data_IF_441148138309
#
_entry.id   IF_441148138309
#
_cell.length_a   1.000
_cell.length_b   1.000
_cell.length_c   1.000
_cell.angle_alpha   90.00
_cell.angle_beta   90.00
_cell.angle_gamma   90.00
#
_symmetry.space_group_name_H-M   'P 1'
#
loop_
_entity.id
_entity.type
_entity.pdbx_description
1 polymer ?
#
# COMPACT_ATOMS: atom_id res chain seq x y z
N UNK A 1 -10.69 10.37 -0.77
CA UNK A 1 -11.43 9.47 -0.12
C UNK A 1 -10.72 8.50 0.97
N UNK A 2 -11.46 7.97 1.67
CA UNK A 2 -10.81 7.28 3.01
C UNK A 2 -12.23 6.07 3.11
N UNK A 3 -11.93 4.49 3.07
CA UNK A 3 -13.13 3.59 3.22
C UNK A 3 -12.23 2.76 4.13
N UNK A 4 -13.30 2.10 4.73
CA UNK A 4 -12.92 0.62 5.77
C UNK A 4 -13.65 -0.66 5.34
N UNK A 5 -12.76 -1.74 5.80
CA UNK A 5 -13.41 -2.90 5.13
C UNK A 5 -14.01 -3.53 6.46
N UNK A 6 -15.65 -4.24 6.85
CA UNK A 6 -15.89 -4.48 7.23
C UNK A 6 -16.00 -6.47 7.50
N UNK A 7 -14.50 -6.33 8.33
CA UNK A 7 -14.15 -7.49 8.49
C UNK A 7 -13.14 -7.66 9.54
N UNK A 8 -13.10 -8.93 10.66
CA UNK A 8 -12.41 -9.30 11.62
C UNK A 8 -10.52 -8.44 11.18
N UNK A 9 -10.21 -9.17 9.79
CA UNK A 9 -8.87 -9.20 9.80
C UNK A 9 -8.22 -7.49 8.86
N UNK A 10 -9.44 -6.49 8.85
CA UNK A 10 -9.35 -5.21 8.33
C UNK A 10 -10.15 -4.63 9.55
N UNK A 11 -10.46 -5.05 10.67
CA UNK A 11 -10.86 -4.34 11.54
C UNK A 11 -9.83 -2.69 12.07
N UNK A 12 -10.21 -1.49 12.33
CA UNK A 12 -10.25 -0.46 12.62
C UNK A 12 -8.71 0.05 11.35
N UNK A 13 -8.44 -0.44 10.32
CA UNK A 13 -7.62 0.06 9.12
C UNK A 13 -8.47 0.64 8.27
N UNK A 14 -7.66 1.86 8.07
CA UNK A 14 -7.92 2.67 6.94
C UNK A 14 -7.23 2.95 5.68
N UNK A 15 -8.49 2.38 4.50
CA UNK A 15 -8.34 2.47 3.29
C UNK A 15 -7.83 3.71 2.26
N UNK A 16 -6.92 4.58 2.22
CA UNK A 16 -7.06 6.15 1.84
C UNK A 16 -6.69 5.70 0.52
N UNK A 17 -7.76 6.72 -0.69
CA UNK A 17 -7.61 6.61 -1.53
C UNK A 17 -7.66 8.10 -2.64
N UNK A 18 -6.51 7.90 -3.16
CA UNK A 18 -6.62 9.61 -3.83
C UNK A 18 -5.95 8.59 -5.25
N UNK A 19 -6.59 9.78 -6.10
CA UNK A 19 -6.57 10.31 -7.76
C UNK A 19 -6.31 11.54 -8.14
N UNK A 20 -5.60 12.11 -9.10
CA UNK A 20 -5.45 13.53 -9.38
C UNK A 20 -4.63 13.74 -10.90
N UNK A 21 -5.28 14.82 -11.26
CA UNK A 21 -4.36 14.98 -12.69
C UNK A 21 -3.79 16.10 -12.44
N UNK A 22 -2.95 16.62 -13.45
CA UNK A 22 -2.23 17.82 -13.02
C UNK A 22 -1.56 17.94 -11.89
N UNK A 23 -1.00 16.55 -11.47
CA UNK A 23 -0.01 16.50 -10.45
C UNK A 23 1.20 16.66 -11.18
N UNK A 24 1.93 17.05 -9.95
CA UNK A 24 3.86 17.69 -10.23
C UNK A 24 4.29 16.35 -11.00
N UNK A 25 3.88 15.01 -10.18
CA UNK A 25 4.68 13.61 -10.83
C UNK A 25 4.01 12.69 -10.76
N UNK A 26 3.89 11.74 -11.91
CA UNK A 26 3.08 10.75 -12.33
C UNK A 26 3.48 9.98 -11.09
N UNK A 27 2.46 8.98 -10.32
CA UNK A 27 2.90 8.27 -9.52
C UNK A 27 1.14 7.76 -9.16
N UNK A 28 1.61 5.68 -9.38
CA UNK A 28 0.94 4.71 -9.32
C UNK A 28 0.78 3.78 -8.43
N UNK A 29 0.13 3.77 -7.31
CA UNK A 29 1.33 3.05 -6.34
C UNK A 29 0.09 2.33 -5.05
N UNK A 30 0.62 1.52 -4.09
CA UNK A 30 0.61 1.43 -2.75
C UNK A 30 1.21 1.50 -1.45
N UNK A 31 0.57 2.33 -1.09
CA UNK A 31 1.46 2.41 0.02
C UNK A 31 0.68 1.73 1.72
N UNK A 32 1.52 1.10 2.05
CA UNK A 32 1.23 0.03 3.21
C UNK A 32 1.96 0.65 4.44
N UNK A 33 0.99 1.03 5.10
CA UNK A 33 1.97 1.86 6.70
C UNK A 33 1.01 0.72 8.09
N UNK A 34 2.51 0.10 8.50
CA UNK A 34 2.94 -0.89 9.47
C UNK A 34 2.29 0.18 10.52
N UNK A 35 1.79 -0.69 11.54
CA UNK A 35 1.52 -0.25 13.25
C UNK A 35 2.77 0.23 13.64
N UNK A 36 2.90 1.53 14.49
CA UNK A 36 4.25 1.33 15.60
C UNK A 36 3.95 -0.30 16.19
N UNK A 37 5.23 -0.34 16.78
CA UNK A 37 4.90 -1.43 17.90
C UNK A 37 5.63 -0.45 19.08
N UNK A 38 4.81 -0.95 19.99
CA UNK A 38 5.30 -0.58 21.02
C UNK A 38 7.05 -0.75 21.87
N UNK A 39 7.55 -0.37 22.28
CA UNK A 39 9.19 -0.48 22.54
C UNK A 39 9.49 -1.20 23.06
N UNK A 40 10.06 -1.63 23.01
CA UNK A 40 10.99 -3.52 23.21
C UNK A 40 11.27 -3.19 24.79
N UNK A 41 10.30 -4.01 25.70
CA UNK A 41 11.11 -3.76 27.25
C UNK A 41 12.59 -3.65 27.65
N UNK A 42 13.66 -3.81 27.02
CA UNK A 42 15.21 -3.80 27.12
C UNK A 42 15.89 -2.15 26.32
N UNK A 43 14.97 -1.46 25.80
CA UNK A 43 15.09 -0.42 25.03
C UNK A 43 15.29 0.81 25.96
N UNK A 44 16.28 1.38 26.85
CA UNK A 44 16.85 3.00 27.40
C UNK A 44 15.75 3.96 26.69
N UNK A 45 14.69 4.04 27.75
CA UNK A 45 13.55 5.85 27.35
C UNK A 45 14.77 6.52 26.37
N UNK A 46 14.87 6.74 25.48
CA UNK A 46 15.32 7.79 25.04
C UNK A 46 13.90 8.81 24.25
N UNK A 47 13.83 9.72 25.37
CA UNK A 47 12.41 10.40 25.39
C UNK A 47 12.07 11.40 23.44
N UNK A 48 12.74 10.98 23.24
CA UNK A 48 12.63 12.00 21.54
C UNK A 48 11.70 10.73 20.69
N UNK A 49 11.24 9.56 20.54
CA UNK A 49 10.85 8.97 19.10
C UNK A 49 9.50 8.86 19.89
N UNK A 50 8.84 9.47 20.29
CA UNK A 50 7.41 9.17 20.04
C UNK A 50 6.62 8.77 18.78
N UNK A 51 7.46 9.15 17.55
CA UNK A 51 6.81 8.62 16.60
C UNK A 51 7.69 7.77 15.68
N UNK A 52 8.01 6.83 16.15
CA UNK A 52 8.64 5.29 15.79
C UNK A 52 7.39 4.74 14.96
N UNK A 53 7.32 5.61 13.74
CA UNK A 53 6.76 5.00 12.07
C UNK A 53 6.96 3.27 12.00
N UNK A 54 5.87 2.66 12.20
CA UNK A 54 6.26 1.20 12.29
C UNK A 54 6.41 0.24 10.93
N UNK A 55 6.89 1.11 10.16
CA UNK A 55 7.51 1.09 8.51
C UNK A 55 6.32 1.28 7.56
N UNK A 56 6.65 1.45 6.29
CA UNK A 56 5.84 1.79 5.00
C UNK A 56 6.85 0.90 3.98
N UNK A 57 5.76 0.47 3.42
CA UNK A 57 5.52 -0.76 2.22
C UNK A 57 5.51 0.45 1.21
N UNK A 58 6.18 0.73 0.07
CA UNK A 58 5.99 0.76 -1.09
C UNK A 58 5.46 0.16 -2.18
N UNK A 59 4.72 -0.24 -2.90
CA UNK A 59 4.88 -1.22 -4.23
C UNK A 59 4.60 0.37 -5.14
N UNK A 60 5.43 0.30 -6.34
CA UNK A 60 4.85 0.99 -7.56
C UNK A 60 3.79 -0.58 -8.41
N UNK A 61 3.42 0.60 -9.36
CA UNK A 61 2.38 -0.28 -10.36
C UNK A 61 2.37 0.46 -12.12
N UNK A 62 2.89 1.37 -11.94
CA UNK A 62 3.02 2.14 -14.10
C UNK A 62 4.56 2.00 -14.58
N UNK A 63 5.61 2.18 -13.66
CA UNK A 63 6.67 2.67 -13.77
C UNK A 63 8.16 1.41 -13.52
N UNK A 64 8.88 2.17 -14.41
CA UNK A 64 10.19 0.97 -14.17
C UNK A 64 10.65 1.42 -12.82
N UNK A 65 10.32 0.14 -11.75
CA UNK A 65 11.13 0.17 -10.55
C UNK A 65 10.09 0.93 -9.53
N UNK A 66 9.54 0.26 -8.19
CA UNK A 66 9.54 0.79 -7.16
C UNK A 66 8.75 -0.23 -6.12
N UNK A 67 9.82 -0.88 -5.58
CA UNK A 67 9.21 -1.48 -4.61
C UNK A 67 10.49 -1.12 -3.47
N UNK A 68 9.87 -0.42 -2.35
CA UNK A 68 10.64 0.14 -1.30
C UNK A 68 9.63 -0.11 0.08
N UNK A 69 10.99 -1.04 1.03
CA UNK A 69 10.32 -1.17 2.29
C UNK A 69 10.79 -0.31 3.33
N UNK A 70 10.75 0.61 3.99
CA UNK A 70 11.40 1.50 5.26
C UNK A 70 10.93 0.92 6.68
N UNK A 71 11.48 0.51 7.29
CA UNK A 71 11.77 0.39 8.66
C UNK A 71 12.95 0.82 9.89
N UNK A 72 12.96 0.94 10.73
CA UNK A 72 13.85 0.82 11.82
C UNK A 72 14.59 -0.21 12.50
N UNK A 73 15.92 -0.24 12.33
CA UNK A 73 16.76 -1.26 12.65
C UNK A 73 17.83 -0.85 13.55
N UNK A 74 18.47 -1.67 14.46
CA UNK A 74 19.57 -2.06 15.23
C UNK A 74 20.64 -0.96 14.58
N UNK A 75 21.32 -0.23 14.96
CA UNK A 75 22.59 0.00 14.31
C UNK A 75 23.79 -0.93 14.76
N UNK A 76 24.27 -1.41 13.76
CA UNK A 76 25.68 -2.03 13.68
C UNK A 76 26.89 -1.58 14.99
N UNK A 77 26.61 -0.47 15.00
CA UNK A 77 28.20 0.17 15.36
C UNK A 77 27.94 0.24 16.92
N UNK A 78 26.68 -0.50 17.74
CA UNK A 78 26.94 -0.51 18.88
C UNK A 78 26.09 0.79 19.97
N UNK A 79 26.07 1.68 19.26
CA UNK A 79 25.07 2.71 19.76
C UNK A 79 23.88 2.39 20.12
N UNK A 80 22.99 2.02 21.13
CA UNK A 80 21.77 2.37 21.67
C UNK A 80 20.79 3.25 20.85
N UNK A 81 20.03 2.27 20.26
CA UNK A 81 19.62 2.75 19.59
C UNK A 81 18.97 2.62 17.74
N UNK A 82 17.43 2.26 17.55
CA UNK A 82 17.15 2.46 16.34
C UNK A 82 17.03 3.45 14.78
N UNK A 83 18.01 2.84 13.64
CA UNK A 83 18.01 3.72 13.10
C UNK A 83 17.24 3.36 11.85
N UNK A 84 17.17 4.09 10.60
CA UNK A 84 16.56 4.06 9.64
C UNK A 84 16.94 3.32 8.46
N UNK A 85 16.48 2.26 7.73
CA UNK A 85 16.84 1.15 6.91
C UNK A 85 15.77 0.83 5.63
N UNK A 86 16.29 0.91 4.48
CA UNK A 86 15.29 1.18 3.91
C UNK A 86 15.80 -0.28 2.63
N UNK A 87 15.52 -1.29 2.30
CA UNK A 87 15.20 -2.25 1.34
C UNK A 87 15.09 -1.85 -0.40
N UNK A 88 15.69 -1.73 -0.76
CA UNK A 88 15.04 -1.22 -2.13
C UNK A 88 15.02 -2.85 -2.85
N UNK A 89 13.76 -2.48 -3.93
CA UNK A 89 13.37 -4.12 -4.72
C UNK A 89 13.37 -3.66 -6.34
N UNK A 90 13.76 -4.39 -7.32
CA UNK A 90 13.52 -3.77 -8.44
C UNK A 90 12.39 -5.13 -9.30
N UNK A 91 11.17 -4.57 -9.54
CA UNK A 91 10.18 -5.44 -10.47
C UNK A 91 10.45 -5.82 -11.31
N UNK A 92 10.74 -7.03 -11.66
CA UNK A 92 10.89 -8.35 -12.71
C UNK A 92 10.10 -6.89 -14.19
N UNK A 93 10.43 -6.71 -15.12
CA UNK A 93 9.90 -6.43 -16.23
C UNK A 93 8.84 -6.85 -17.08
N UNK A 94 7.51 -6.81 -17.53
CA UNK A 94 6.62 -7.60 -17.76
C UNK A 94 7.10 -7.66 -19.26
N UNK A 95 7.00 -8.83 -19.67
CA UNK A 95 7.18 -9.84 -20.93
C UNK A 95 6.12 -9.55 -21.52
N UNK A 96 4.64 -9.39 -21.03
CA UNK A 96 3.26 -8.76 -21.82
C UNK A 96 3.08 -8.05 -21.73
N UNK A 97 1.92 -7.22 -22.37
CA UNK A 97 1.35 -5.69 -21.68
C UNK A 97 0.08 -6.27 -21.10
N UNK A 98 -0.20 -4.99 -20.44
CA UNK A 98 -1.62 -5.45 -19.85
C UNK A 98 -2.27 -6.55 -20.33
N UNK A 99 -2.97 -5.93 -21.57
CA UNK A 99 -3.96 -6.42 -22.44
C UNK A 99 -3.87 -7.79 -22.70
N UNK A 100 -2.13 -8.35 -22.91
CA UNK A 100 -1.56 -9.46 -23.84
C UNK A 100 -1.88 -10.35 -22.40
N UNK A 101 -1.98 -9.84 -21.46
CA UNK A 101 -1.80 -11.05 -20.13
C UNK A 101 -3.61 -11.34 -20.03
N UNK A 102 -4.32 -10.03 -19.87
CA UNK A 102 -5.83 -10.46 -19.90
C UNK A 102 -6.33 -11.24 -20.93
N UNK A 103 -5.81 -11.13 -22.37
CA UNK A 103 -6.16 -11.97 -23.27
C UNK A 103 -5.88 -13.23 -22.91
N UNK A 104 -4.31 -13.83 -23.03
CA UNK A 104 -3.89 -14.82 -22.65
C UNK A 104 -4.37 -15.91 -21.40
N UNK A 105 -5.01 -14.77 -20.11
CA UNK A 105 -5.70 -15.19 -18.87
C UNK A 105 -7.13 -15.91 -19.66
N UNK A 106 -7.89 -14.92 -20.21
CA UNK A 106 -9.24 -15.55 -20.82
C UNK A 106 -8.76 -16.78 -21.72
N UNK A 107 -7.85 -17.04 -22.86
CA UNK A 107 -7.67 -17.73 -23.70
C UNK A 107 -7.37 -19.61 -23.17
N UNK A 108 -6.85 -19.00 -21.80
CA UNK A 108 -6.41 -20.52 -20.64
C UNK A 108 -7.69 -20.84 -19.87
N UNK A 109 -9.09 -20.45 -20.29
CA UNK A 109 -10.05 -20.60 -19.72
C UNK A 109 -9.89 -20.06 -18.09
N UNK A 110 -9.42 -19.06 -17.91
CA UNK A 110 -8.92 -18.24 -16.58
C UNK A 110 -9.87 -16.94 -16.40
N UNK A 111 -10.53 -16.19 -15.53
CA UNK A 111 -10.98 -15.12 -15.41
C UNK A 111 -10.50 -14.37 -13.88
N UNK A 112 -9.06 -14.56 -13.27
CA UNK A 112 -8.78 -13.90 -12.13
C UNK A 112 -8.30 -12.97 -12.71
N UNK A 113 -8.51 -12.39 -13.34
CA UNK A 113 -7.91 -11.04 -13.63
C UNK A 113 -9.02 -9.95 -14.64
N UNK A 114 -10.62 -11.05 -14.73
CA UNK A 114 -11.35 -10.21 -14.67
C UNK A 114 -12.34 -9.32 -13.51
N UNK A 115 -13.26 -8.76 -13.68
CA UNK A 115 -14.17 -8.28 -12.73
C UNK A 115 -15.49 -8.78 -12.75
N UNK A 116 -15.94 -9.62 -11.62
CA UNK A 116 -17.11 -10.18 -11.91
C UNK A 116 -18.40 -8.85 -11.61
N UNK A 117 -19.48 -9.85 -12.08
CA UNK A 117 -20.73 -8.49 -11.81
C UNK A 117 -21.01 -7.87 -10.38
N UNK A 118 -21.02 -8.91 -9.08
CA UNK A 118 -21.14 -8.76 -7.62
C UNK A 118 -19.97 -7.50 -7.46
N UNK A 119 -18.91 -7.67 -8.32
CA UNK A 119 -17.73 -7.02 -7.45
C UNK A 119 -17.79 -5.66 -8.61
N UNK A 120 -18.36 -5.89 -9.65
CA UNK A 120 -18.88 -4.06 -9.96
C UNK A 120 -19.63 -3.71 -9.35
N UNK A 121 -20.71 -4.03 -9.14
CA UNK A 121 -22.22 -3.42 -8.65
C UNK A 121 -21.61 -2.99 -7.16
N UNK A 122 -20.97 -3.82 -6.39
CA UNK A 122 -20.57 -3.57 -4.92
C UNK A 122 -19.50 -2.48 -5.32
N UNK A 123 -18.85 -1.98 -6.53
CA UNK A 123 -17.80 -1.14 -6.79
C UNK A 123 -18.48 0.43 -7.11
N UNK A 124 -19.59 0.17 -8.25
CA UNK A 124 -20.61 1.33 -8.21
C UNK A 124 -21.21 1.73 -7.10
N UNK A 125 -21.68 0.92 -6.38
CA UNK A 125 -22.79 1.46 -5.02
C UNK A 125 -21.62 2.19 -3.62
N UNK A 126 -20.67 1.83 -4.02
CA UNK A 126 -19.28 2.34 -2.53
C UNK A 126 -19.17 3.68 -3.42
N UNK A 127 -18.82 4.13 -4.60
CA UNK A 127 -19.04 5.38 -5.40
C UNK A 127 -19.70 6.09 -5.20
N UNK A 128 -20.85 5.82 -5.40
CA UNK A 128 -22.22 6.88 -5.44
C UNK A 128 -22.54 7.22 -3.69
N UNK A 129 -22.23 5.79 -2.75
CA UNK A 129 -21.76 6.25 -1.57
C UNK A 129 -20.97 7.25 -0.47
N UNK A 130 -19.89 7.69 -1.62
CA UNK A 130 -18.77 8.33 -1.13
C UNK A 130 -19.02 9.53 -1.91
N UNK A 131 -19.48 9.74 -3.26
CA UNK A 131 -19.82 10.92 -3.68
C UNK A 131 -20.88 11.83 -2.77
N UNK A 132 -21.88 11.01 -2.19
CA UNK A 132 -22.89 11.74 -1.29
C UNK A 132 -22.67 12.57 -0.24
N UNK A 133 -21.49 11.61 0.69
CA UNK A 133 -20.50 11.78 1.89
C UNK A 133 -19.78 13.45 1.67
N UNK A 134 -19.56 13.74 0.60
CA UNK A 134 -18.34 14.96 0.35
C UNK A 134 -19.11 16.37 -0.25
N UNK A 135 -21.12 15.76 -0.36
CA UNK A 135 -21.79 16.84 -0.68
C UNK A 135 -22.35 17.37 0.45
N UNK A 136 -22.25 17.05 1.68
CA UNK A 136 -22.77 17.39 2.89
C UNK A 136 -21.48 17.74 3.59
#
# INVERSE_FOLDING_TARGET
MVLAIDNERWSGTRFRMRAGKALIARRKGILVRFRSQPPWPFQAHTAADDSADGGRLWIGLDGPNDLSLSFRALSPRGSSGLVPLTLIGRQPDASLSPYAHVLLNLLRGRTNLSVGSVAAEQAWRTAIASARRADL
#
